data_IF_811302228501
#
_entry.id   IF_811302228501
#
_cell.length_a   1.000
_cell.length_b   1.000
_cell.length_c   1.000
_cell.angle_alpha   90.00
_cell.angle_beta   90.00
_cell.angle_gamma   90.00
#
_symmetry.space_group_name_H-M   'P 1'
#
loop_
_entity.id
_entity.type
_entity.pdbx_description
1 polymer ?
#
# COMPACT_ATOMS: atom_id res chain seq x y z
N UNK A 1 -42.06 -2.09 -8.94
CA UNK A 1 -41.81 -1.43 -7.39
C UNK A 1 -43.01 -1.04 -6.58
N UNK A 2 -43.45 -0.83 -5.79
CA UNK A 2 -44.44 -0.62 -5.34
C UNK A 2 -43.97 0.50 -4.37
N UNK A 3 -44.99 2.15 -4.39
CA UNK A 3 -44.52 3.37 -3.36
C UNK A 3 -44.32 2.84 -1.70
N UNK A 4 -44.86 1.90 -1.49
CA UNK A 4 -44.72 0.89 -0.36
C UNK A 4 -43.50 0.20 0.25
N UNK A 5 -43.06 0.09 -1.16
CA UNK A 5 -41.56 -0.89 -1.05
C UNK A 5 -40.07 0.25 -0.83
N UNK A 6 -40.72 1.51 -1.93
CA UNK A 6 -39.86 2.64 -1.78
C UNK A 6 -39.30 2.74 -1.06
N UNK A 7 -40.95 3.35 -0.10
CA UNK A 7 -40.77 4.25 1.32
C UNK A 7 -39.78 3.08 2.21
N UNK A 8 -40.11 1.57 2.18
CA UNK A 8 -39.17 0.45 3.37
C UNK A 8 -38.05 0.79 2.73
N UNK A 9 -37.43 0.96 1.90
CA UNK A 9 -35.87 0.86 1.23
C UNK A 9 -35.43 1.91 1.74
N UNK A 10 -36.05 3.33 1.74
CA UNK A 10 -35.65 4.77 2.30
C UNK A 10 -35.21 4.42 3.58
N UNK A 11 -35.81 3.67 4.77
CA UNK A 11 -35.84 3.68 5.72
C UNK A 11 -34.72 2.66 6.25
N UNK A 12 -34.07 1.74 5.39
CA UNK A 12 -32.76 1.41 5.28
C UNK A 12 -31.80 1.76 5.36
N UNK A 13 -30.50 1.67 5.78
CA UNK A 13 -28.84 2.10 5.84
C UNK A 13 -28.53 1.91 4.13
N UNK A 14 -27.93 3.12 3.74
CA UNK A 14 -26.97 2.80 2.30
C UNK A 14 -26.14 1.61 2.44
N UNK A 15 -25.77 1.11 3.25
CA UNK A 15 -25.26 -0.21 3.59
C UNK A 15 -25.85 -1.32 3.13
N UNK A 16 -27.43 -1.81 3.96
CA UNK A 16 -28.25 -2.56 3.58
C UNK A 16 -28.81 -2.52 2.18
N UNK A 17 -29.07 -1.11 1.60
CA UNK A 17 -29.68 -1.26 0.82
C UNK A 17 -29.08 -1.32 -0.56
N UNK A 18 -28.01 -1.43 -0.39
CA UNK A 18 -26.79 -2.00 -1.36
C UNK A 18 -26.85 -3.36 -1.73
N UNK A 19 -26.68 -4.39 -0.50
CA UNK A 19 -27.02 -5.66 -0.29
C UNK A 19 -27.95 -6.26 -1.35
N UNK A 20 -29.47 -5.44 -0.67
CA UNK A 20 -30.52 -5.64 -1.32
C UNK A 20 -30.70 -5.26 -3.04
N UNK A 21 -30.34 -4.26 -3.24
CA UNK A 21 -29.73 -4.17 -5.13
C UNK A 21 -29.25 -4.85 -5.24
N UNK A 22 -28.12 -5.71 -4.95
CA UNK A 22 -27.02 -6.26 -5.58
C UNK A 22 -27.82 -7.71 -5.54
N UNK A 23 -28.44 -8.79 -4.46
CA UNK A 23 -29.03 -9.65 -4.79
C UNK A 23 -30.45 -9.51 -5.76
N UNK A 24 -31.18 -8.23 -5.91
CA UNK A 24 -32.01 -8.04 -7.05
C UNK A 24 -31.11 -8.27 -8.11
N UNK A 25 -30.12 -7.70 -8.53
CA UNK A 25 -29.59 -8.04 -10.23
C UNK A 25 -28.99 -9.27 -9.96
N UNK A 26 -28.33 -9.99 -9.22
CA UNK A 26 -28.04 -11.40 -9.10
C UNK A 26 -29.54 -12.10 -9.88
N UNK A 27 -30.63 -12.15 -9.09
CA UNK A 27 -31.52 -12.60 -9.44
C UNK A 27 -31.64 -12.12 -10.62
N UNK A 28 -32.25 -11.15 -11.23
CA UNK A 28 -32.61 -10.77 -12.52
C UNK A 28 -31.56 -11.17 -13.69
N UNK A 29 -30.05 -11.13 -13.08
CA UNK A 29 -29.24 -11.78 -13.91
C UNK A 29 -29.41 -13.27 -14.38
N UNK A 30 -29.75 -14.23 -13.46
CA UNK A 30 -30.10 -15.75 -13.67
C UNK A 30 -31.26 -15.86 -14.11
N UNK A 31 -31.84 -14.83 -14.43
CA UNK A 31 -33.35 -15.39 -15.44
C UNK A 31 -33.28 -14.39 -16.92
N UNK A 32 -31.96 -13.84 -17.25
CA UNK A 32 -31.77 -13.72 -18.23
C UNK A 32 -29.95 -13.88 -18.56
N UNK A 33 -29.84 -13.70 -19.52
CA UNK A 33 -28.28 -13.97 -20.36
C UNK A 33 -27.07 -12.45 -20.15
N UNK A 34 -28.11 -11.60 -19.41
CA UNK A 34 -26.78 -10.97 -18.84
C UNK A 34 -26.04 -11.46 -17.83
N UNK A 35 -24.66 -10.97 -18.01
CA UNK A 35 -23.88 -11.20 -16.84
C UNK A 35 -24.15 -9.72 -15.90
N UNK A 36 -24.35 -10.13 -14.74
CA UNK A 36 -23.94 -8.53 -13.78
C UNK A 36 -22.94 -8.76 -13.43
N UNK A 37 -22.37 -7.18 -14.09
CA UNK A 37 -20.77 -6.17 -13.01
C UNK A 37 -21.39 -5.75 -11.98
N UNK A 38 -20.51 -6.31 -11.30
CA UNK A 38 -20.83 -5.53 -9.91
C UNK A 38 -19.58 -4.64 -9.82
N UNK A 39 -19.46 -3.17 -9.57
CA UNK A 39 -18.80 -2.50 -9.39
C UNK A 39 -18.78 -1.68 -7.56
N UNK A 40 -20.00 -2.26 -7.12
CA UNK A 40 -20.29 -1.66 -5.81
C UNK A 40 -19.20 -1.70 -4.42
N UNK A 41 -18.08 -2.89 -4.86
CA UNK A 41 -17.18 -3.20 -3.82
C UNK A 41 -15.63 -3.19 -4.85
N UNK A 42 -14.39 -2.21 -4.53
CA UNK A 42 -13.19 -2.50 -4.75
C UNK A 42 -12.86 -3.42 -3.57
N UNK A 43 -12.50 -4.80 -4.35
CA UNK A 43 -12.05 -5.81 -3.31
C UNK A 43 -10.22 -5.41 -4.01
N UNK A 44 -9.60 -6.11 -3.05
CA UNK A 44 -7.77 -5.78 -3.45
C UNK A 44 -8.05 -6.93 -4.19
N UNK A 45 -6.84 -6.92 -5.17
CA UNK A 45 -6.14 -8.05 -6.47
C UNK A 45 -5.43 -8.99 -5.50
N UNK A 46 -6.08 -9.85 -5.17
CA UNK A 46 -5.71 -11.32 -4.37
C UNK A 46 -5.25 -12.11 -5.35
N UNK A 47 -5.00 -11.99 -6.81
CA UNK A 47 -4.75 -12.57 -8.05
C UNK A 47 -2.79 -12.00 -8.02
N UNK A 48 -3.03 -10.84 -8.09
CA UNK A 48 -1.29 -10.14 -7.96
C UNK A 48 -0.67 -10.45 -7.16
N UNK A 49 0.14 -12.13 -6.96
CA UNK A 49 0.81 -12.19 -5.73
C UNK A 49 2.24 -11.70 -5.46
N UNK A 50 2.51 -11.27 -6.98
CA UNK A 50 4.33 -10.60 -7.03
C UNK A 50 3.87 -9.57 -5.85
N UNK A 51 3.47 -8.38 -5.65
CA UNK A 51 3.98 -7.46 -4.73
C UNK A 51 3.64 -7.65 -3.34
N UNK A 52 2.84 -9.00 -2.62
CA UNK A 52 3.22 -9.47 -1.56
C UNK A 52 4.58 -9.77 -1.37
N UNK A 53 4.86 -11.20 -2.42
CA UNK A 53 5.85 -11.89 -1.94
C UNK A 53 6.99 -10.79 -2.03
N UNK A 54 7.23 -9.34 -2.70
CA UNK A 54 8.30 -8.73 -2.42
C UNK A 54 8.08 -7.74 -1.17
N UNK A 55 6.95 -7.64 -0.56
CA UNK A 55 6.73 -7.64 0.87
C UNK A 55 7.42 -8.30 1.63
N UNK A 56 7.27 -9.57 1.65
CA UNK A 56 7.37 -10.79 2.41
C UNK A 56 8.90 -10.79 2.57
N UNK A 57 9.65 -11.06 0.99
CA UNK A 57 10.94 -10.92 1.19
C UNK A 57 11.76 -9.26 1.53
N UNK A 58 10.84 -8.61 2.17
CA UNK A 58 11.13 -6.98 2.07
C UNK A 58 11.35 -7.30 3.87
N UNK A 59 10.54 -7.96 4.23
CA UNK A 59 9.96 -8.63 5.74
C UNK A 59 11.27 -9.16 6.33
N UNK A 60 11.56 -10.39 5.03
CA UNK A 60 12.58 -11.52 6.16
C UNK A 60 13.86 -10.55 5.42
N UNK A 61 14.17 -9.80 4.74
CA UNK A 61 15.57 -9.12 4.94
C UNK A 61 15.61 -8.13 6.19
N UNK A 62 14.53 -7.62 6.67
CA UNK A 62 14.56 -6.57 7.87
C UNK A 62 14.48 -7.60 8.98
N UNK A 63 14.19 -8.56 8.93
CA UNK A 63 14.31 -9.43 10.52
C UNK A 63 15.63 -10.27 10.32
N UNK A 64 16.08 -10.48 9.51
CA UNK A 64 17.98 -10.63 9.23
C UNK A 64 18.85 -9.44 9.40
N UNK A 65 18.24 -8.29 9.19
CA UNK A 65 19.00 -7.13 9.95
C UNK A 65 19.04 -6.92 10.78
N UNK A 66 17.91 -7.25 11.69
CA UNK A 66 17.76 -6.96 13.23
C UNK A 66 18.06 -8.17 14.05
N UNK A 67 18.32 -9.55 13.49
CA UNK A 67 18.98 -10.54 14.07
C UNK A 67 20.46 -10.35 13.89
N UNK A 68 20.98 -9.78 13.33
CA UNK A 68 22.70 -9.52 12.83
C UNK A 68 22.87 -8.43 13.60
N UNK A 69 22.41 -7.22 13.91
CA UNK A 69 22.76 -5.98 14.80
C UNK A 69 21.94 -6.64 16.38
N UNK A 70 22.02 -7.72 16.93
CA UNK A 70 21.62 -8.15 17.64
C UNK A 70 22.87 -8.07 19.03
N UNK A 71 23.04 -7.49 20.11
CA UNK A 71 24.02 -7.61 20.81
C UNK A 71 24.01 -8.48 21.78
N UNK A 72 22.55 -9.10 22.27
CA UNK A 72 22.06 -10.39 22.38
C UNK A 72 22.64 -11.79 22.08
N UNK A 73 23.51 -12.27 22.80
CA UNK A 73 23.98 -13.89 22.00
C UNK A 73 22.40 -14.67 22.09
N UNK A 74 23.02 -15.87 21.55
CA UNK A 74 22.19 -16.98 21.63
C UNK A 74 21.30 -17.77 22.86
N UNK A 75 22.08 -16.47 24.05
CA UNK A 75 21.21 -16.58 24.99
C UNK A 75 19.26 -16.25 25.19
N UNK A 76 19.67 -15.37 24.38
CA UNK A 76 18.32 -14.37 24.42
C UNK A 76 17.15 -14.55 23.56
N UNK A 77 16.91 -16.09 22.42
CA UNK A 77 15.96 -16.00 21.68
C UNK A 77 14.62 -15.14 21.42
N UNK A 78 14.58 -14.30 20.14
CA UNK A 78 13.82 -13.72 19.56
C UNK A 78 14.26 -12.16 20.62
N UNK A 79 14.92 -11.56 20.79
CA UNK A 79 15.88 -10.50 21.07
C UNK A 79 16.72 -9.93 19.72
N UNK A 80 15.96 -8.69 18.90
CA UNK A 80 16.36 -8.37 18.05
C UNK A 80 17.23 -6.76 18.52
N UNK A 81 18.21 -6.26 17.32
CA UNK A 81 19.08 -5.25 17.27
C UNK A 81 17.63 -4.23 16.38
N UNK A 82 18.21 -3.53 16.52
CA UNK A 82 17.92 -2.29 14.96
C UNK A 82 18.83 -2.39 13.66
N UNK A 83 18.05 -2.40 12.58
CA UNK A 83 19.15 -2.14 11.49
C UNK A 83 19.90 -1.22 11.56
N UNK A 84 21.22 -1.78 11.20
CA UNK A 84 22.31 -0.93 10.98
C UNK A 84 22.49 -0.41 9.33
N UNK A 85 22.92 1.19 8.85
CA UNK A 85 22.67 1.55 7.82
C UNK A 85 23.56 1.38 7.21
N UNK A 86 24.89 1.04 7.52
CA UNK A 86 26.11 1.39 7.24
C UNK A 86 26.20 0.41 6.06
N UNK A 87 26.40 0.20 4.94
CA UNK A 87 26.62 -0.88 3.74
C UNK A 87 25.14 -1.47 4.15
N UNK A 88 24.01 -1.34 4.13
CA UNK A 88 22.95 -1.92 4.40
C UNK A 88 22.75 -2.17 3.11
N UNK A 89 22.63 -1.31 1.59
CA UNK A 89 22.42 -1.84 0.23
C UNK A 89 23.01 -3.03 -0.14
N UNK A 90 24.51 -2.86 0.13
CA UNK A 90 25.51 -4.45 0.03
C UNK A 90 24.93 -5.35 0.41
N UNK A 91 24.16 -5.46 1.69
CA UNK A 91 23.59 -6.91 2.00
C UNK A 91 22.45 -7.02 1.89
N UNK A 92 21.51 -6.01 1.63
CA UNK A 92 20.06 -6.04 0.18
C UNK A 92 20.41 -6.76 -0.76
N UNK A 93 21.89 -6.05 -1.38
CA UNK A 93 21.82 -6.87 -3.15
C UNK A 93 22.08 -8.08 -2.68
N UNK A 94 22.74 -8.63 -1.39
CA UNK A 94 23.60 -10.14 -1.22
C UNK A 94 21.83 -10.88 -1.22
N UNK A 95 21.20 -10.47 -0.19
CA UNK A 95 19.94 -10.91 -0.11
C UNK A 95 19.16 -11.24 -1.36
N UNK A 96 18.88 -10.46 -1.92
CA UNK A 96 17.94 -10.58 -3.46
C UNK A 96 18.82 -11.36 -4.51
N UNK A 97 19.84 -11.67 -4.47
CA UNK A 97 20.88 -12.71 -5.05
C UNK A 97 20.56 -14.16 -4.27
N UNK A 98 20.09 -14.33 -3.46
CA UNK A 98 19.76 -15.63 -2.50
C UNK A 98 18.48 -16.02 -3.23
N UNK A 99 17.71 -15.19 -3.26
CA UNK A 99 16.73 -15.33 -3.69
C UNK A 99 15.82 -15.10 -5.36
N UNK A 100 17.09 -15.21 -6.39
CA UNK A 100 17.29 -14.85 -7.38
C UNK A 100 16.31 -15.84 -8.19
N UNK A 101 15.43 -15.41 -9.07
CA UNK A 101 14.36 -16.14 -9.86
C UNK A 101 12.91 -16.05 -9.40
N UNK A 102 12.48 -15.25 -8.00
CA UNK A 102 11.40 -14.73 -7.40
C UNK A 102 10.68 -13.64 -7.98
N UNK A 103 9.48 -13.87 -8.69
CA UNK A 103 9.53 -12.59 -8.88
C UNK A 103 9.39 -11.32 -8.15
N UNK A 104 9.07 -11.50 -6.99
CA UNK A 104 9.08 -10.57 -6.17
C UNK A 104 9.96 -9.84 -5.60
N UNK A 105 11.13 -10.71 -5.80
CA UNK A 105 12.20 -10.68 -5.66
C UNK A 105 12.55 -9.24 -7.15
N UNK A 106 12.62 -10.26 -8.09
CA UNK A 106 12.86 -9.24 -9.61
C UNK A 106 12.28 -7.84 -9.31
N UNK A 107 10.90 -7.48 -8.83
CA UNK A 107 10.27 -6.34 -8.42
C UNK A 107 10.64 -5.43 -7.16
N UNK A 108 11.31 -6.02 -6.15
CA UNK A 108 12.40 -5.57 -4.85
C UNK A 108 13.70 -4.74 -6.11
N UNK A 109 14.26 -5.32 -6.99
CA UNK A 109 15.36 -5.36 -7.54
C UNK A 109 15.33 -4.01 -8.79
N UNK A 110 14.21 -4.25 -9.15
CA UNK A 110 13.81 -3.15 -10.21
C UNK A 110 13.35 -1.56 -9.68
N UNK A 111 12.78 -1.79 -8.65
CA UNK A 111 12.28 -0.61 -7.80
C UNK A 111 13.77 -0.24 -7.30
N UNK A 112 14.45 -0.78 -6.42
CA UNK A 112 15.55 -0.19 -5.77
C UNK A 112 16.55 0.16 -6.92
N UNK A 113 16.57 -0.19 -8.28
CA UNK A 113 17.29 0.23 -9.38
C UNK A 113 16.89 1.72 -10.20
N UNK A 114 15.73 2.01 -9.87
CA UNK A 114 14.89 2.50 -10.23
C UNK A 114 14.96 3.79 -9.59
N UNK A 115 14.81 3.58 -8.55
CA UNK A 115 15.19 4.67 -7.51
C UNK A 115 16.46 5.31 -7.11
N UNK A 116 17.69 4.34 -7.07
CA UNK A 116 19.18 4.55 -7.24
C UNK A 116 19.41 5.31 -8.30
N UNK A 117 19.13 4.53 -9.92
CA UNK A 117 19.86 5.37 -10.87
C UNK A 117 19.15 6.11 -11.63
N UNK A 118 17.79 6.00 -11.69
CA UNK A 118 16.84 6.85 -12.22
C UNK A 118 16.64 8.47 -10.98
N UNK A 119 16.64 8.35 -9.94
CA UNK A 119 15.90 9.30 -8.97
C UNK A 119 17.13 9.66 -8.23
N UNK A 120 18.23 8.75 -8.17
CA UNK A 120 19.70 9.36 -7.79
C UNK A 120 19.41 9.39 -6.16
N UNK A 121 18.68 8.38 -5.85
CA UNK A 121 18.30 7.99 -4.00
C UNK A 121 19.23 7.49 -3.67
N UNK A 122 19.93 7.75 -2.87
CA UNK A 122 21.51 7.16 -1.30
C UNK A 122 20.81 5.44 -1.60
N UNK A 123 21.75 4.56 -1.78
CA UNK A 123 21.30 3.15 -1.86
C UNK A 123 21.17 3.07 -0.60
N UNK A 124 22.20 3.41 0.57
CA UNK A 124 22.12 3.12 1.84
C UNK A 124 20.92 3.66 2.68
N UNK A 125 20.51 4.99 2.46
CA UNK A 125 19.26 5.61 2.81
C UNK A 125 18.13 4.72 2.63
N UNK A 126 17.91 4.40 1.19
CA UNK A 126 16.78 3.69 0.45
C UNK A 126 16.62 2.84 0.89
N UNK A 127 17.33 1.58 1.65
CA UNK A 127 17.44 0.39 2.09
C UNK A 127 17.24 0.27 3.32
N UNK A 128 18.08 1.47 4.29
CA UNK A 128 17.64 1.62 5.60
C UNK A 128 15.95 1.66 5.98
N UNK A 129 15.78 3.23 5.24
CA UNK A 129 14.19 3.41 5.32
C UNK A 129 13.07 2.15 5.08
N UNK A 130 12.95 1.29 4.03
CA UNK A 130 12.74 0.09 3.65
C UNK A 130 12.62 -0.77 4.81
N UNK A 131 14.02 -1.13 5.28
CA UNK A 131 13.78 -1.88 6.47
C UNK A 131 13.61 -1.38 8.31
N UNK A 132 13.46 -0.15 8.26
CA UNK A 132 12.95 0.32 9.45
C UNK A 132 11.23 0.14 9.14
N UNK A 133 10.83 0.76 7.75
CA UNK A 133 9.73 0.83 7.68
C UNK A 133 9.16 -0.65 7.51
N UNK A 134 9.85 -1.59 7.27
CA UNK A 134 8.81 -3.13 7.38
C UNK A 134 9.07 -3.82 8.73
N UNK A 135 9.62 -3.36 9.37
CA UNK A 135 9.90 -3.84 10.83
C UNK A 135 9.15 -3.02 11.77
N UNK A 136 8.70 -1.64 11.16
CA UNK A 136 7.88 -0.34 12.33
C UNK A 136 8.41 0.29 13.29
N UNK A 137 10.12 0.60 12.95
CA UNK A 137 10.73 1.10 13.54
C UNK A 137 10.54 2.76 13.51
N UNK A 138 9.39 3.30 12.91
CA UNK A 138 9.45 4.53 12.63
C UNK A 138 8.48 5.41 13.30
N UNK A 139 9.02 5.82 14.45
CA UNK A 139 8.27 6.80 15.37
C UNK A 139 8.57 7.53 15.79
N UNK A 140 8.01 9.19 15.63
CA UNK A 140 7.32 9.47 14.91
C UNK A 140 6.90 9.83 13.53
N UNK A 141 7.80 9.56 13.26
CA UNK A 141 8.15 9.70 11.07
C UNK A 141 7.63 8.31 10.65
N UNK A 142 7.58 8.22 9.39
CA UNK A 142 7.09 9.58 8.56
C UNK A 142 5.86 10.41 8.69
N UNK A 143 5.59 11.45 8.75
CA UNK A 143 4.62 12.14 8.54
C UNK A 143 3.26 11.85 8.20
N UNK A 144 3.66 11.52 6.39
CA UNK A 144 2.86 11.08 5.90
C UNK A 144 2.69 9.87 5.01
N UNK A 145 4.12 9.53 4.53
CA UNK A 145 4.43 8.43 3.81
C UNK A 145 5.39 8.21 4.15
N UNK A 146 6.64 6.91 3.56
CA UNK A 146 8.37 6.30 3.26
C UNK A 146 8.54 7.87 2.64
N UNK A 147 9.56 8.61 2.41
CA UNK A 147 10.49 9.68 1.76
C UNK A 147 10.50 9.08 0.58
N UNK A 148 11.55 8.00 0.73
CA UNK A 148 11.52 7.49 -0.94
C UNK A 148 10.76 6.49 -1.40
N UNK A 149 9.50 6.25 -1.18
CA UNK A 149 8.73 5.29 -1.07
C UNK A 149 7.57 6.40 -1.90
N UNK A 150 7.53 8.02 -1.38
CA UNK A 150 6.53 8.40 -1.81
C UNK A 150 6.97 8.93 -2.82
N UNK A 151 8.38 9.51 -3.26
CA UNK A 151 9.25 9.41 -5.15
C UNK A 151 8.39 8.58 -5.86
N UNK A 152 8.30 7.27 -5.66
CA UNK A 152 8.42 6.01 -6.86
C UNK A 152 6.66 6.08 -6.93
N UNK A 153 5.59 6.45 -5.97
CA UNK A 153 4.12 6.80 -5.33
C UNK A 153 4.16 7.78 -6.39
N UNK A 154 4.60 8.91 -6.43
CA UNK A 154 4.39 10.24 -7.39
C UNK A 154 4.38 9.74 -8.38
N UNK A 155 5.53 9.33 -8.84
CA UNK A 155 5.58 8.83 -10.58
C UNK A 155 4.55 7.71 -11.08
N UNK A 156 4.37 6.71 -10.03
CA UNK A 156 3.16 5.77 -10.30
C UNK A 156 2.13 6.49 -10.81
N UNK A 157 1.73 7.57 -9.86
CA UNK A 157 0.09 8.21 -9.91
C UNK A 157 0.36 9.17 -11.47
N UNK A 158 1.84 9.90 -11.59
CA UNK A 158 1.67 10.32 -12.62
C UNK A 158 1.71 9.80 -13.87
N UNK A 159 2.09 8.81 -13.69
CA UNK A 159 1.81 8.03 -15.24
C UNK A 159 0.49 7.09 -15.30
N UNK A 160 0.16 6.50 -14.24
CA UNK A 160 -1.13 5.86 -14.39
C UNK A 160 -2.61 6.52 -14.50
N UNK A 161 -2.87 7.62 -13.56
CA UNK A 161 -3.68 8.79 -13.31
C UNK A 161 -3.28 9.57 -14.25
N UNK A 162 -2.16 10.12 -14.80
CA UNK A 162 -2.27 11.60 -15.44
C UNK A 162 -1.71 11.54 -16.39
N UNK A 163 -1.10 10.06 -17.83
CA UNK A 163 -0.93 9.95 -18.71
C UNK A 163 0.77 11.00 -18.66
N UNK A 164 1.26 10.62 -17.81
CA UNK A 164 2.16 12.01 -17.55
C UNK A 164 2.01 13.01 -17.69
N UNK A 165 1.00 13.81 -17.75
CA UNK A 165 0.91 15.25 -17.86
C UNK A 165 -0.36 15.51 -16.25
N UNK A 166 0.49 15.79 -15.05
CA UNK A 166 -0.52 15.80 -14.06
C UNK A 166 -0.61 17.11 -14.04
N UNK A 167 -1.40 17.70 -13.13
CA UNK A 167 -1.91 18.91 -12.68
C UNK A 167 -1.03 20.10 -12.85
N UNK A 168 -0.80 21.37 -13.01
CA UNK A 168 0.39 22.35 -12.22
C UNK A 168 0.33 22.55 -11.12
N UNK A 169 1.22 22.45 -10.34
CA UNK A 169 1.70 22.84 -8.89
C UNK A 169 2.29 21.44 -8.01
N UNK A 170 2.11 21.87 -6.49
CA UNK A 170 2.84 21.08 -6.09
C UNK A 170 1.85 19.77 -5.49
N UNK A 171 1.94 19.23 -5.03
CA UNK A 171 0.76 17.92 -4.22
C UNK A 171 1.66 17.35 -2.97
N UNK A 172 1.25 16.66 -2.29
CA UNK A 172 1.49 15.84 -1.02
C UNK A 172 1.20 14.45 -0.74
N UNK A 173 1.25 13.52 -1.02
CA UNK A 173 1.17 11.99 -0.84
C UNK A 173 1.03 11.87 0.70
N UNK A 174 -0.54 11.33 0.93
CA UNK A 174 -0.49 10.73 2.08
C UNK A 174 -1.07 9.29 2.47
N UNK A 175 -0.40 8.51 2.35
CA UNK A 175 -0.83 6.89 2.95
C UNK A 175 -2.13 7.25 3.82
N UNK A 176 -3.34 6.19 3.55
CA UNK A 176 -4.50 5.96 4.54
C UNK A 176 -4.69 4.28 4.83
N UNK A 177 -5.80 3.94 5.76
CA UNK A 177 -6.43 3.15 5.71
C UNK A 177 -7.48 2.42 4.47
N UNK A 178 -6.86 2.99 3.86
CA UNK A 178 -7.75 3.19 2.29
C UNK A 178 -9.09 4.16 1.84
N UNK A 179 -9.50 3.73 0.74
CA UNK A 179 -10.56 5.15 0.13
C UNK A 179 -11.62 5.87 1.05
N UNK A 180 -12.25 4.53 1.95
CA UNK A 180 -13.17 5.37 3.39
C UNK A 180 -12.61 6.01 3.93
N UNK A 181 -10.86 5.65 4.95
CA UNK A 181 -10.63 6.61 5.64
C UNK A 181 -10.34 8.32 5.40
N UNK A 182 -9.57 8.03 3.86
CA UNK A 182 -8.85 9.33 3.35
C UNK A 182 -10.32 10.40 2.86
N UNK A 183 -11.72 9.78 2.66
CA UNK A 183 -12.98 10.29 2.68
C UNK A 183 -13.61 11.20 3.90
N UNK A 184 -12.84 10.63 5.17
CA UNK A 184 -13.21 10.73 6.57
C UNK A 184 -12.62 11.80 6.60
N UNK A 185 -11.18 11.68 6.58
CA UNK A 185 -9.79 12.80 6.80
C UNK A 185 -10.15 14.17 5.92
N UNK A 186 -10.66 13.78 4.60
CA UNK A 186 -11.01 14.81 3.93
C UNK A 186 -12.49 15.55 4.45
N UNK A 187 -13.30 15.06 4.57
CA UNK A 187 -14.38 15.79 5.19
C UNK A 187 -14.12 16.37 6.51
N UNK A 188 -13.51 15.66 7.55
CA UNK A 188 -13.31 16.16 9.07
C UNK A 188 -12.72 17.51 8.61
N UNK A 189 -11.43 17.24 7.56
CA UNK A 189 -10.56 18.62 7.54
C UNK A 189 -11.26 19.74 6.87
N UNK A 190 -12.26 19.45 5.85
CA UNK A 190 -13.01 20.62 5.82
C UNK A 190 -13.75 21.36 6.39
N UNK A 191 -14.04 20.75 7.37
CA UNK A 191 -15.70 21.02 8.86
C UNK A 191 -15.02 21.85 9.75
N UNK A 192 -13.71 21.68 9.88
CA UNK A 192 -12.84 21.82 10.85
C UNK A 192 -12.24 23.52 10.37
N UNK A 193 -11.70 23.51 8.91
CA UNK A 193 -11.41 24.76 8.48
C UNK A 193 -11.93 25.86 7.75
N UNK A 194 -13.25 25.21 6.94
CA UNK A 194 -14.28 25.62 6.67
C UNK A 194 -15.35 25.57 7.28
N UNK A 195 -16.06 26.96 7.59
CA UNK A 195 -17.43 27.28 8.48
C UNK A 195 -18.69 26.60 6.84
N UNK A 196 -18.42 25.10 7.27
CA UNK A 196 -20.01 24.70 6.37
C UNK A 196 -20.88 24.13 6.98
#
# INVERSE_FOLDING_TARGET
ITREYEKKMSEISPYELKNILIDLADESARKSTHIMLNAGRGNPNWISTVPREAFFLLGQFGLEECARSSEYGEEMIGLAGIPEKKRIATRFTQFLMKHAGSPGMALLKDTYDYLVNEKGVDENDLVYEWAEGVIGDQYPVPDRILKYTEVLVEDYLKQELCDNRPPKGKFDLFATEGGTAAMCYIFDSLQQNFLL
#
